data_IF_493549254403
#
_entry.id   IF_493549254403
#
_cell.length_a   1.000
_cell.length_b   1.000
_cell.length_c   1.000
_cell.angle_alpha   90.00
_cell.angle_beta   90.00
_cell.angle_gamma   90.00
#
_symmetry.space_group_name_H-M   'P 1'
#
loop_
_entity.id
_entity.type
_entity.pdbx_description
1 polymer ?
#
# COMPACT_ATOMS: atom_id res chain seq x y z
N UNK A 1 40.54 -5.96 16.15
CA UNK A 1 40.15 -5.05 15.76
C UNK A 1 39.12 -4.77 15.98
N UNK A 2 38.26 -3.05 16.51
CA UNK A 2 37.37 -2.67 16.59
C UNK A 2 36.94 -1.97 15.33
N UNK A 3 36.35 -2.76 14.78
CA UNK A 3 35.16 -2.41 14.07
C UNK A 3 34.23 -1.49 14.13
N UNK A 4 34.53 -0.26 14.44
CA UNK A 4 33.14 0.69 14.42
C UNK A 4 32.31 0.23 13.49
N UNK A 5 31.30 0.05 13.45
CA UNK A 5 30.54 0.10 12.11
C UNK A 5 29.87 1.64 11.26
N UNK A 6 30.72 2.19 10.52
CA UNK A 6 30.59 3.49 10.30
C UNK A 6 29.67 3.39 9.24
N UNK A 7 28.59 4.01 9.89
CA UNK A 7 27.34 4.70 9.10
C UNK A 7 26.64 6.03 9.40
N UNK A 8 28.11 6.43 10.30
CA UNK A 8 28.06 8.20 10.11
C UNK A 8 27.82 8.80 8.90
N UNK A 9 27.27 9.24 8.59
CA UNK A 9 26.80 10.37 6.88
C UNK A 9 28.35 11.28 7.61
N UNK A 10 29.32 11.56 6.22
CA UNK A 10 29.93 12.23 5.99
C UNK A 10 29.94 13.89 5.98
N UNK A 11 28.08 13.96 5.72
CA UNK A 11 27.53 15.57 5.82
C UNK A 11 28.14 16.35 6.89
N UNK A 12 28.45 17.73 6.76
CA UNK A 12 28.41 18.63 8.07
C UNK A 12 26.95 18.76 8.59
N UNK A 13 26.83 18.76 10.06
CA UNK A 13 25.24 18.79 10.38
C UNK A 13 25.56 20.58 10.11
N UNK A 14 23.96 21.21 10.22
CA UNK A 14 23.68 22.18 10.20
C UNK A 14 23.94 22.85 11.66
N UNK A 15 23.78 24.38 11.66
CA UNK A 15 23.95 24.79 12.85
C UNK A 15 22.95 24.67 13.66
N UNK A 16 22.71 23.89 14.98
CA UNK A 16 21.43 23.78 15.72
C UNK A 16 21.15 22.46 15.68
N UNK A 17 21.15 21.81 14.45
CA UNK A 17 20.62 20.41 14.00
C UNK A 17 21.01 19.48 14.98
N UNK A 18 19.68 18.24 15.32
CA UNK A 18 20.05 16.93 16.12
C UNK A 18 20.12 15.82 14.36
N UNK A 19 20.81 14.99 14.87
CA UNK A 19 21.53 13.54 14.19
C UNK A 19 21.14 12.98 14.80
N UNK A 20 19.85 11.71 14.73
CA UNK A 20 19.59 10.47 15.20
C UNK A 20 20.04 9.46 14.55
N UNK A 21 20.87 8.39 15.08
CA UNK A 21 21.61 7.28 14.63
C UNK A 21 21.04 6.44 15.16
N UNK A 22 20.60 5.26 13.64
CA UNK A 22 19.63 3.80 14.12
C UNK A 22 20.75 2.96 13.57
N UNK A 23 21.87 2.19 13.86
CA UNK A 23 22.84 1.54 13.21
C UNK A 23 22.61 0.16 13.73
N UNK A 24 22.86 -0.55 12.61
CA UNK A 24 22.52 -2.33 12.40
C UNK A 24 21.15 -2.80 12.78
N UNK A 25 20.59 -2.24 12.66
CA UNK A 25 18.93 -2.57 12.66
C UNK A 25 18.57 -3.91 11.68
N UNK A 26 18.58 -4.71 12.52
CA UNK A 26 18.01 -6.56 11.25
C UNK A 26 16.72 -6.75 11.80
N UNK A 27 16.59 -6.95 10.07
CA UNK A 27 14.76 -7.27 10.30
C UNK A 27 14.81 -8.82 9.25
N UNK A 28 14.40 -9.53 8.99
CA UNK A 28 13.68 -10.37 8.33
C UNK A 28 12.18 -9.88 7.10
N UNK A 29 13.10 -9.82 5.98
CA UNK A 29 11.49 -9.49 5.32
C UNK A 29 11.60 -10.78 3.72
N UNK A 30 10.29 -10.68 3.11
CA UNK A 30 10.36 -11.02 1.89
C UNK A 30 10.32 -10.03 0.80
N UNK A 31 11.79 -9.84 0.52
CA UNK A 31 12.65 -8.63 -1.01
C UNK A 31 13.14 -9.74 -1.99
N UNK A 32 12.40 -8.99 -3.14
CA UNK A 32 13.27 -9.22 -4.05
C UNK A 32 12.48 -9.81 -5.83
N UNK A 33 13.18 -9.29 -6.71
CA UNK A 33 12.45 -9.14 -8.07
C UNK A 33 12.52 -10.29 -8.66
N UNK A 34 13.55 -11.20 -8.46
CA UNK A 34 13.43 -12.74 -8.96
C UNK A 34 12.49 -13.83 -8.59
N UNK A 35 11.88 -14.71 -8.91
CA UNK A 35 11.11 -15.44 -9.09
C UNK A 35 11.34 -16.87 -7.99
N UNK A 36 12.42 -17.10 -8.16
CA UNK A 36 13.44 -17.55 -7.31
C UNK A 36 13.52 -16.90 -6.06
N UNK A 37 13.50 -15.81 -6.07
CA UNK A 37 13.01 -14.98 -4.31
C UNK A 37 11.72 -15.24 -3.75
N UNK A 38 11.00 -15.71 -4.45
CA UNK A 38 9.74 -15.92 -3.92
C UNK A 38 9.43 -16.97 -2.19
N UNK A 39 8.70 -15.90 -1.59
CA UNK A 39 8.85 -17.29 -0.39
C UNK A 39 9.77 -17.60 0.43
N UNK A 40 10.78 -16.46 0.71
CA UNK A 40 12.33 -16.61 1.59
C UNK A 40 11.98 -15.59 1.80
N UNK A 41 12.24 -15.80 2.93
CA UNK A 41 12.84 -14.21 3.78
C UNK A 41 14.43 -14.30 3.79
N UNK A 42 14.66 -12.65 3.65
CA UNK A 42 16.07 -12.62 3.69
C UNK A 42 16.08 -11.44 5.06
N UNK A 43 17.62 -11.51 5.50
CA UNK A 43 17.68 -10.47 6.57
C UNK A 43 18.65 -9.40 5.76
N UNK A 44 17.58 -8.56 6.01
CA UNK A 44 17.80 -6.67 6.11
C UNK A 44 18.67 -5.96 7.48
N UNK A 45 20.08 -5.80 7.03
CA UNK A 45 20.36 -4.54 8.10
C UNK A 45 20.11 -3.12 7.11
N UNK A 46 19.66 -2.03 8.05
CA UNK A 46 18.80 -1.19 8.26
C UNK A 46 20.39 -0.08 8.84
N UNK A 47 20.62 0.93 8.41
CA UNK A 47 21.67 2.03 8.76
C UNK A 47 20.87 3.80 8.45
N UNK A 48 20.62 3.63 9.68
CA UNK A 48 19.82 5.30 9.24
C UNK A 48 20.06 6.30 10.21
N UNK A 49 20.24 7.27 9.51
CA UNK A 49 20.55 8.92 9.70
C UNK A 49 19.37 9.81 9.38
N UNK A 50 19.30 10.54 10.61
CA UNK A 50 18.26 11.33 10.27
C UNK A 50 18.56 12.87 10.84
N UNK A 51 18.38 13.64 10.26
CA UNK A 51 18.52 15.11 10.60
C UNK A 51 16.99 15.75 11.38
N UNK A 52 17.14 16.60 12.12
CA UNK A 52 15.81 17.32 12.22
C UNK A 52 16.23 18.86 12.42
N UNK A 53 15.15 19.60 12.27
CA UNK A 53 15.12 21.21 12.60
C UNK A 53 15.79 21.68 14.38
N UNK A 54 16.33 22.33 14.73
CA UNK A 54 16.42 22.73 15.51
C UNK A 54 15.20 22.87 16.24
N UNK A 55 15.91 22.48 17.68
CA UNK A 55 14.51 22.58 18.87
C UNK A 55 13.66 23.59 18.83
N UNK A 56 12.72 24.46 19.06
CA UNK A 56 12.22 25.67 19.42
C UNK A 56 12.35 26.33 20.58
N UNK A 57 13.47 26.10 21.39
CA UNK A 57 13.76 26.62 22.59
C UNK A 57 15.01 26.12 23.34
N UNK A 58 14.85 26.11 24.72
CA UNK A 58 16.00 26.44 25.58
C UNK A 58 16.44 24.75 25.99
N UNK A 59 17.48 23.59 25.53
CA UNK A 59 17.73 22.45 25.86
C UNK A 59 17.57 22.13 26.65
N UNK A 60 16.74 21.31 27.75
CA UNK A 60 16.43 20.89 29.27
C UNK A 60 15.47 21.69 29.49
N UNK A 61 14.47 22.60 29.21
CA UNK A 61 13.31 23.31 30.18
C UNK A 61 12.58 22.97 30.49
N UNK A 62 11.84 21.62 29.45
CA UNK A 62 10.67 20.71 29.78
C UNK A 62 11.36 19.14 29.01
N UNK A 63 11.66 18.33 29.94
CA UNK A 63 11.57 17.28 29.52
C UNK A 63 10.64 16.21 28.43
N UNK A 64 10.14 17.14 27.54
CA UNK A 64 8.57 16.73 26.87
C UNK A 64 9.18 16.19 25.98
N UNK A 65 8.93 14.54 26.18
CA UNK A 65 9.10 13.37 25.32
C UNK A 65 8.41 13.85 23.85
N UNK A 66 7.29 14.39 24.21
CA UNK A 66 6.06 14.00 23.06
C UNK A 66 6.83 15.27 21.77
N UNK A 67 7.51 16.50 21.84
CA UNK A 67 7.90 17.26 21.15
C UNK A 67 9.55 16.34 20.29
N UNK A 68 10.22 15.42 20.70
CA UNK A 68 11.41 15.24 20.01
C UNK A 68 11.06 13.54 19.37
N UNK A 69 11.77 13.68 18.41
CA UNK A 69 11.74 12.56 17.54
C UNK A 69 12.40 11.23 18.24
N UNK A 70 11.43 10.31 18.44
CA UNK A 70 12.40 9.45 19.39
C UNK A 70 12.71 8.16 18.59
N UNK A 71 13.68 7.17 19.05
CA UNK A 71 14.39 6.34 18.12
C UNK A 71 13.31 5.05 17.99
N UNK A 72 12.41 4.91 18.71
CA UNK A 72 11.37 3.82 18.69
C UNK A 72 10.40 4.66 17.35
N UNK A 73 10.57 5.30 16.67
CA UNK A 73 9.54 6.39 15.89
C UNK A 73 10.10 5.82 14.70
N UNK A 74 11.73 5.84 14.67
CA UNK A 74 12.39 5.58 13.77
C UNK A 74 11.99 3.82 13.15
N UNK A 75 12.48 2.85 14.30
CA UNK A 75 11.88 1.89 14.54
C UNK A 75 10.72 0.96 14.00
N UNK A 76 9.97 1.39 14.51
CA UNK A 76 8.80 1.52 14.19
C UNK A 76 7.89 1.86 12.57
N UNK A 77 8.88 2.67 11.90
CA UNK A 77 8.64 3.20 10.89
C UNK A 77 8.79 2.37 9.86
N UNK A 78 10.64 1.40 10.08
CA UNK A 78 11.02 0.54 9.31
C UNK A 78 9.74 -0.70 9.26
N UNK A 79 9.52 -1.02 10.83
CA UNK A 79 8.83 -2.17 10.64
C UNK A 79 7.49 -1.71 9.69
N UNK A 80 6.73 -0.83 10.15
CA UNK A 80 5.58 -0.52 9.71
C UNK A 80 5.62 -0.50 8.00
N UNK A 81 6.47 -0.25 6.97
CA UNK A 81 6.93 0.09 5.70
C UNK A 81 6.90 -1.84 5.52
N UNK A 82 7.70 -2.23 6.27
CA UNK A 82 7.93 -3.69 5.98
C UNK A 82 7.03 -4.65 5.54
N UNK A 83 6.10 -4.19 6.80
CA UNK A 83 4.37 -5.27 7.20
C UNK A 83 3.38 -4.58 6.01
N UNK A 84 3.53 -3.20 5.57
CA UNK A 84 2.38 -2.77 4.48
C UNK A 84 2.38 -3.63 3.54
N UNK A 85 3.54 -4.08 2.75
CA UNK A 85 3.43 -4.70 1.35
C UNK A 85 5.06 -5.15 1.13
N UNK A 86 4.88 -6.29 0.56
CA UNK A 86 6.35 -7.05 -0.16
C UNK A 86 6.48 -6.24 -1.46
N UNK A 87 8.04 -6.06 -1.02
CA UNK A 87 8.89 -5.29 -2.24
C UNK A 87 9.39 -5.56 -2.72
N UNK A 88 9.60 -5.48 -4.38
CA UNK A 88 10.64 -6.19 -5.21
C UNK A 88 12.09 -5.51 -4.96
N UNK A 89 11.80 -4.67 -4.64
CA UNK A 89 13.43 -3.37 -4.83
C UNK A 89 13.92 -2.94 -3.48
N UNK A 90 15.26 -2.75 -2.86
CA UNK A 90 15.34 -1.89 -1.83
C UNK A 90 15.30 -0.33 -2.14
N UNK A 91 15.60 0.16 -3.22
CA UNK A 91 15.53 1.06 -3.52
C UNK A 91 13.74 1.86 -3.48
N UNK A 92 12.75 0.50 -3.57
CA UNK A 92 11.02 1.24 -3.58
C UNK A 92 11.06 0.98 -1.81
N UNK A 93 12.01 0.05 -1.27
CA UNK A 93 11.81 0.44 0.65
C UNK A 93 12.35 1.15 1.39
N UNK A 94 13.73 1.59 0.56
CA UNK A 94 14.44 2.65 1.10
C UNK A 94 13.66 4.00 0.76
N UNK A 95 12.78 4.75 0.00
CA UNK A 95 12.31 5.68 -0.19
C UNK A 95 11.10 5.61 0.38
N UNK A 96 10.59 4.60 0.38
CA UNK A 96 9.10 4.44 1.27
C UNK A 96 9.20 4.87 2.99
N UNK A 97 10.59 4.15 3.18
CA UNK A 97 10.84 4.48 4.78
C UNK A 97 11.47 5.95 4.69
N UNK A 98 11.95 6.73 3.97
CA UNK A 98 12.47 8.20 3.70
C UNK A 98 11.61 9.34 3.50
N UNK A 99 10.29 8.72 3.07
CA UNK A 99 9.43 9.79 2.67
C UNK A 99 8.03 9.43 3.89
N UNK A 100 8.45 8.31 4.88
CA UNK A 100 7.32 8.86 5.81
C UNK A 100 8.02 9.34 7.25
N UNK A 101 9.63 9.17 7.24
CA UNK A 101 10.25 10.22 8.35
C UNK A 101 9.68 11.30 7.69
N UNK A 102 10.71 11.36 6.56
CA UNK A 102 10.38 13.69 5.79
C UNK A 102 8.82 14.08 5.76
N UNK A 103 7.76 13.09 6.16
CA UNK A 103 6.45 13.56 6.71
C UNK A 103 6.48 14.18 7.80
N UNK A 104 7.04 13.75 9.19
CA UNK A 104 7.09 14.34 10.03
C UNK A 104 8.01 15.67 9.79
N UNK A 105 6.82 16.85 10.66
CA UNK A 105 7.27 18.13 10.56
C UNK A 105 8.72 18.23 10.28
N UNK A 106 9.52 17.92 11.98
CA UNK A 106 10.50 17.88 12.57
C UNK A 106 11.98 17.74 11.14
N UNK A 107 11.56 16.16 10.68
CA UNK A 107 12.57 15.47 10.11
C UNK A 107 12.85 16.36 8.44
N UNK A 108 14.07 16.90 8.25
CA UNK A 108 14.86 17.65 7.59
C UNK A 108 15.46 16.56 6.65
N UNK A 109 16.35 15.49 6.91
CA UNK A 109 16.99 14.66 5.79
C UNK A 109 17.17 13.56 6.27
N UNK A 110 17.20 12.40 5.82
CA UNK A 110 17.04 11.38 5.77
C UNK A 110 18.05 10.64 4.98
N UNK A 111 19.16 9.97 5.63
CA UNK A 111 20.27 8.79 4.64
C UNK A 111 19.93 7.77 5.10
N UNK A 112 19.51 6.96 4.64
CA UNK A 112 19.21 5.27 4.71
C UNK A 112 19.81 4.27 3.77
N UNK A 113 20.74 3.72 4.36
CA UNK A 113 21.56 2.47 3.95
C UNK A 113 20.58 1.09 4.19
N UNK A 114 20.67 0.06 3.50
CA UNK A 114 19.94 -1.19 3.65
C UNK A 114 20.72 -1.95 2.48
N UNK A 115 21.20 -3.32 3.42
CA UNK A 115 21.83 -4.17 3.20
C UNK A 115 21.13 -5.67 3.21
N UNK A 116 21.12 -6.80 2.10
CA UNK A 116 21.17 -7.61 2.09
C UNK A 116 22.42 -8.77 3.34
N UNK A 117 22.00 -9.27 3.77
CA UNK A 117 23.20 -10.45 4.15
C UNK A 117 23.11 -12.04 3.67
N UNK A 118 22.50 -12.20 3.51
CA UNK A 118 22.34 -13.40 2.86
C UNK A 118 22.94 -13.97 1.57
N UNK A 119 22.88 -12.91 0.36
CA UNK A 119 23.90 -13.17 -1.06
C UNK A 119 24.88 -13.41 -0.72
N UNK A 120 25.40 -14.74 -0.70
CA UNK A 120 26.84 -15.08 -0.23
C UNK A 120 28.01 -14.44 0.69
N UNK A 121 28.87 -13.96 0.90
CA UNK A 121 29.70 -13.98 1.61
C UNK A 121 30.22 -12.30 2.03
N UNK A 122 29.31 -11.50 1.62
CA UNK A 122 29.29 -9.89 0.96
C UNK A 122 27.90 -9.41 1.46
N UNK A 123 27.98 -8.60 1.66
CA UNK A 123 26.78 -7.97 1.78
C UNK A 123 26.69 -6.70 0.44
N UNK A 124 25.23 -7.31 0.00
CA UNK A 124 24.91 -6.22 -1.15
C UNK A 124 24.06 -4.88 -0.42
N UNK A 125 23.70 -4.04 -0.85
CA UNK A 125 22.99 -3.16 -0.08
C UNK A 125 22.90 -1.83 -1.25
N UNK A 126 21.60 -0.74 -1.00
CA UNK A 126 21.82 0.92 -1.35
C UNK A 126 22.05 1.59 -0.55
N UNK A 127 22.36 2.98 -0.85
CA UNK A 127 22.08 3.94 0.18
C UNK A 127 21.62 5.12 -0.57
N UNK A 128 20.61 5.62 -0.02
CA UNK A 128 19.68 7.04 -0.41
C UNK A 128 19.54 8.04 0.78
N UNK A 129 20.11 9.38 0.39
CA UNK A 129 19.68 10.10 0.88
C UNK A 129 18.65 11.23 0.07
N UNK A 130 17.77 11.49 1.51
CA UNK A 130 16.63 12.36 0.28
C UNK A 130 16.60 13.66 1.81
N UNK A 131 15.77 14.86 1.24
CA UNK A 131 16.01 15.86 1.92
C UNK A 131 14.81 16.59 1.75
N UNK A 132 14.10 17.07 2.55
CA UNK A 132 12.89 17.97 2.70
C UNK A 132 12.85 18.89 1.63
N UNK A 133 12.18 19.18 0.39
CA UNK A 133 12.32 20.23 -0.64
C UNK A 133 12.30 21.19 0.30
N UNK A 134 13.06 22.21 -0.25
CA UNK A 134 13.39 23.91 0.39
C UNK A 134 12.22 24.68 -0.04
N UNK A 135 11.37 24.92 0.94
CA UNK A 135 9.56 26.32 0.18
C UNK A 135 8.65 25.45 0.08
N UNK A 136 7.84 24.72 0.62
CA UNK A 136 7.00 23.73 1.18
C UNK A 136 6.27 23.53 2.29
N UNK A 137 6.55 24.42 3.61
CA UNK A 137 5.28 24.70 4.50
C UNK A 137 4.37 24.56 4.19
N UNK A 138 3.68 23.08 3.89
CA UNK A 138 2.77 22.68 3.91
C UNK A 138 1.58 22.43 5.19
N UNK A 139 0.46 23.20 5.47
CA UNK A 139 -0.08 23.74 6.56
C UNK A 139 -0.35 22.37 7.22
N UNK A 140 -0.25 22.18 8.38
CA UNK A 140 -0.65 20.52 9.43
C UNK A 140 -2.02 20.21 8.93
N UNK A 141 -2.23 19.26 8.13
CA UNK A 141 -4.11 18.96 8.21
C UNK A 141 -3.76 17.44 8.91
N UNK A 142 -3.77 17.83 10.15
CA UNK A 142 -4.62 16.08 10.82
C UNK A 142 -5.98 16.08 10.40
N UNK A 143 -6.41 15.15 9.98
CA UNK A 143 -7.48 14.67 9.91
C UNK A 143 -8.30 14.93 8.55
N UNK A 144 -7.81 13.58 7.67
CA UNK A 144 -7.98 12.85 6.73
C UNK A 144 -8.81 11.74 6.97
N UNK A 145 -9.91 11.59 7.53
CA UNK A 145 -11.35 11.24 7.90
C UNK A 145 -11.19 9.88 6.91
N UNK A 146 -10.80 8.87 6.66
CA UNK A 146 -10.84 7.98 5.89
C UNK A 146 -12.38 7.57 5.04
N UNK A 147 -13.14 8.26 4.23
CA UNK A 147 -14.06 8.13 3.83
C UNK A 147 -14.27 6.88 3.59
N UNK A 148 -15.20 6.10 4.33
CA UNK A 148 -15.15 4.25 3.89
C UNK A 148 -15.54 4.38 2.56
N UNK A 149 -15.14 3.96 1.72
CA UNK A 149 -15.50 3.57 0.34
C UNK A 149 -16.67 2.75 0.31
N UNK A 150 -17.34 2.70 -0.70
CA UNK A 150 -18.65 1.74 -1.09
C UNK A 150 -17.80 0.71 -2.10
N UNK A 151 -17.80 -0.81 -2.17
CA UNK A 151 -16.83 -1.57 -3.00
C UNK A 151 -17.80 -2.16 -3.69
N UNK A 152 -18.46 -1.68 -5.01
CA UNK A 152 -19.01 -2.20 -5.96
C UNK A 152 -18.58 -3.73 -6.76
N UNK A 153 -19.21 -4.61 -6.83
CA UNK A 153 -18.65 -5.89 -7.44
C UNK A 153 -19.73 -6.40 -8.59
N UNK A 154 -19.13 -5.99 -9.55
CA UNK A 154 -19.84 -5.56 -11.31
C UNK A 154 -19.61 -7.20 -11.97
N UNK A 155 -20.67 -7.95 -12.21
CA UNK A 155 -20.81 -9.06 -13.04
C UNK A 155 -20.69 -8.67 -14.42
N UNK A 156 -20.29 -9.52 -15.38
CA UNK A 156 -19.77 -9.33 -16.56
C UNK A 156 -21.13 -8.91 -17.79
N UNK A 157 -22.41 -8.68 -16.77
CA UNK A 157 -23.38 -9.12 -17.88
C UNK A 157 -23.94 -7.45 -17.26
N UNK A 158 -23.59 -7.20 -15.82
CA UNK A 158 -23.70 -5.72 -15.52
C UNK A 158 -22.91 -4.76 -16.12
N UNK A 159 -21.27 -5.11 -16.59
CA UNK A 159 -20.72 -4.21 -17.19
C UNK A 159 -21.07 -4.18 -18.52
N UNK A 160 -21.55 -4.87 -19.16
CA UNK A 160 -22.03 -4.60 -20.31
C UNK A 160 -23.73 -4.15 -20.46
N UNK A 161 -24.16 -4.00 -19.34
CA UNK A 161 -25.36 -3.55 -19.79
C UNK A 161 -25.55 -1.61 -20.03
N UNK A 162 -26.44 -1.31 -20.60
CA UNK A 162 -26.64 0.28 -21.06
C UNK A 162 -27.01 0.57 -19.75
N UNK A 163 -27.46 0.42 -18.72
CA UNK A 163 -27.80 0.94 -17.17
C UNK A 163 -26.61 1.20 -16.59
N UNK A 164 -25.02 0.62 -17.24
CA UNK A 164 -24.18 1.04 -16.22
C UNK A 164 -23.96 2.16 -15.63
N UNK A 165 -23.69 3.18 -16.81
CA UNK A 165 -22.93 4.55 -15.94
C UNK A 165 -24.18 5.35 -15.19
N UNK A 166 -25.74 4.71 -15.26
CA UNK A 166 -26.71 5.06 -14.74
C UNK A 166 -26.80 4.70 -12.75
N UNK A 167 -26.13 3.02 -13.30
CA UNK A 167 -25.57 2.64 -11.43
C UNK A 167 -24.85 3.25 -11.20
N UNK A 168 -23.90 3.35 -11.86
CA UNK A 168 -22.40 4.23 -11.36
C UNK A 168 -22.78 5.57 -10.63
N UNK A 169 -23.64 6.29 -11.37
CA UNK A 169 -24.09 7.44 -11.06
C UNK A 169 -24.86 7.26 -9.63
N UNK A 170 -26.07 6.87 -9.87
CA UNK A 170 -26.42 5.89 -8.26
C UNK A 170 -25.66 5.92 -7.09
N UNK A 171 -24.55 5.09 -6.82
CA UNK A 171 -23.64 4.67 -6.27
C UNK A 171 -22.51 6.06 -5.68
N UNK A 172 -22.52 7.24 -7.05
CA UNK A 172 -21.76 8.48 -6.41
C UNK A 172 -22.46 9.19 -5.85
N UNK A 173 -24.06 9.24 -6.05
CA UNK A 173 -25.25 10.14 -5.51
C UNK A 173 -24.79 9.99 -3.22
N UNK A 174 -24.30 8.50 -3.23
CA UNK A 174 -24.29 8.40 -1.81
C UNK A 174 -23.30 9.25 -1.11
N UNK A 175 -22.43 10.13 -1.82
CA UNK A 175 -21.66 10.47 -1.37
C UNK A 175 -20.14 10.19 -0.84
N UNK A 176 -20.14 9.13 -1.13
CA UNK A 176 -18.75 7.91 -0.96
C UNK A 176 -17.86 7.98 -1.93
N UNK A 177 -16.52 7.60 -1.96
CA UNK A 177 -15.77 6.91 -2.40
C UNK A 177 -16.58 5.74 -3.62
N UNK A 178 -16.25 5.74 -4.60
CA UNK A 178 -17.01 4.06 -5.20
C UNK A 178 -15.60 3.74 -5.90
N UNK A 179 -15.63 2.11 -5.17
CA UNK A 179 -14.37 1.37 -5.99
C UNK A 179 -14.75 0.05 -6.78
N UNK A 180 -14.97 -0.09 -7.75
CA UNK A 180 -15.70 -1.04 -8.58
C UNK A 180 -14.50 -2.31 -8.59
N UNK A 181 -14.68 -3.04 -8.66
CA UNK A 181 -14.21 -4.95 -8.97
C UNK A 181 -14.93 -5.41 -9.62
N UNK A 182 -14.39 -6.86 -10.10
CA UNK A 182 -14.97 -7.86 -10.53
C UNK A 182 -14.67 -8.89 -9.64
N UNK A 183 -15.79 -10.13 -10.06
CA UNK A 183 -15.17 -11.35 -9.58
C UNK A 183 -15.33 -12.62 -10.72
N UNK A 184 -14.87 -12.22 -11.76
CA UNK A 184 -15.15 -13.34 -12.56
C UNK A 184 -13.56 -13.72 -13.13
N UNK A 185 -14.04 -15.04 -11.94
CA UNK A 185 -12.66 -16.17 -12.15
C UNK A 185 -13.10 -17.52 -12.99
N UNK A 186 -12.66 -17.52 -13.80
CA UNK A 186 -13.10 -18.96 -14.38
C UNK A 186 -12.73 -20.03 -13.03
N UNK A 187 -13.76 -21.02 -13.37
CA UNK A 187 -13.30 -22.43 -12.70
C UNK A 187 -12.00 -23.03 -12.96
N UNK A 188 -11.45 -23.80 -11.41
CA UNK A 188 -10.62 -24.35 -11.88
C UNK A 188 -10.56 -25.69 -12.83
N UNK A 189 -9.41 -25.54 -13.57
CA UNK A 189 -9.02 -26.69 -14.35
C UNK A 189 -8.32 -27.47 -13.97
N UNK A 190 -8.94 -28.88 -13.60
CA UNK A 190 -8.00 -30.02 -13.11
C UNK A 190 -6.54 -30.56 -13.63
N UNK A 191 -6.49 -30.26 -14.83
CA UNK A 191 -5.35 -30.49 -15.84
C UNK A 191 -4.07 -29.66 -15.79
N UNK A 192 -4.34 -28.40 -14.44
CA UNK A 192 -3.18 -27.07 -14.55
C UNK A 192 -3.16 -27.28 -12.72
N UNK A 193 -2.09 -26.78 -12.32
CA UNK A 193 -1.29 -27.19 -11.55
C UNK A 193 -1.78 -25.94 -10.21
N UNK A 194 -2.23 -25.33 -8.89
CA UNK A 194 -2.91 -24.98 -8.22
C UNK A 194 -2.51 -23.03 -8.54
N UNK A 195 -0.92 -22.96 -9.28
CA UNK A 195 -0.46 -21.68 -9.36
C UNK A 195 -0.95 -21.04 -10.45
N UNK A 196 -0.89 -21.85 -11.46
CA UNK A 196 -1.40 -21.59 -13.04
C UNK A 196 -2.76 -21.48 -12.88
N UNK A 197 -3.81 -22.10 -11.89
CA UNK A 197 -4.82 -22.05 -12.01
C UNK A 197 -5.45 -20.70 -11.56
N UNK A 198 -4.99 -20.10 -10.18
CA UNK A 198 -4.85 -18.96 -9.74
C UNK A 198 -4.47 -17.79 -10.50
N UNK A 199 -3.39 -17.94 -11.15
CA UNK A 199 -2.86 -16.79 -12.11
C UNK A 199 -3.98 -16.53 -13.24
N UNK A 200 -4.27 -17.72 -13.76
CA UNK A 200 -5.92 -17.49 -15.17
C UNK A 200 -6.90 -16.34 -14.11
N UNK A 201 -7.19 -16.72 -12.94
CA UNK A 201 -7.99 -16.29 -11.98
C UNK A 201 -7.86 -15.01 -11.80
N UNK A 202 -6.41 -14.19 -11.50
CA UNK A 202 -6.09 -12.71 -11.19
C UNK A 202 -5.84 -12.20 -12.53
N UNK A 203 -5.91 -12.80 -14.10
CA UNK A 203 -5.68 -12.28 -15.48
C UNK A 203 -7.65 -12.26 -15.66
N UNK A 204 -8.34 -13.29 -15.12
CA UNK A 204 -9.67 -12.73 -15.55
C UNK A 204 -10.34 -11.24 -14.88
N UNK A 205 -10.11 -11.30 -13.47
CA UNK A 205 -10.65 -10.70 -13.20
C UNK A 205 -9.92 -8.90 -13.72
N UNK A 206 -8.48 -9.15 -13.34
CA UNK A 206 -7.65 -7.76 -14.90
C UNK A 206 -8.33 -7.47 -15.96
N UNK A 207 -8.73 -8.41 -16.54
CA UNK A 207 -9.62 -8.62 -17.97
C UNK A 207 -10.78 -7.65 -17.86
N UNK A 208 -11.23 -8.38 -16.42
CA UNK A 208 -12.71 -7.60 -16.54
C UNK A 208 -12.58 -6.44 -15.74
N UNK A 209 -11.60 -6.05 -14.89
CA UNK A 209 -11.67 -4.59 -14.67
C UNK A 209 -11.23 -3.07 -16.24
N UNK A 210 -10.46 -4.09 -16.96
CA UNK A 210 -10.48 -3.23 -18.19
C UNK A 210 -11.73 -3.14 -19.22
N UNK A 211 -12.28 -4.55 -18.42
CA UNK A 211 -13.89 -3.98 -19.54
C UNK A 211 -14.49 -3.23 -18.92
N UNK A 212 -14.81 -3.06 -17.65
CA UNK A 212 -15.66 -2.53 -16.50
C UNK A 212 -15.43 -0.50 -17.12
N UNK A 213 -13.96 -0.42 -16.90
CA UNK A 213 -13.40 0.69 -17.26
C UNK A 213 -13.57 1.41 -18.49
N UNK A 214 -13.93 0.43 -19.65
CA UNK A 214 -14.12 0.67 -20.97
C UNK A 214 -15.47 1.24 -21.32
N UNK A 215 -16.45 1.01 -20.33
CA UNK A 215 -17.82 1.35 -20.06
C UNK A 215 -18.06 2.77 -19.95
N UNK A 216 -17.13 3.50 -18.88
CA UNK A 216 -17.25 4.53 -19.12
C UNK A 216 -16.32 5.90 -18.47
N UNK A 217 -15.78 7.00 -19.20
CA UNK A 217 -14.72 7.47 -19.12
C UNK A 217 -14.61 8.05 -17.85
N UNK A 218 -15.10 7.60 -16.69
CA UNK A 218 -15.13 8.60 -15.27
C UNK A 218 -14.23 6.91 -14.46
N UNK A 219 -14.47 6.09 -15.18
CA UNK A 219 -13.57 4.85 -14.13
C UNK A 219 -12.23 4.90 -14.50
N UNK A 220 -11.47 5.02 -13.88
CA UNK A 220 -9.81 4.30 -13.99
C UNK A 220 -9.41 3.21 -13.10
N UNK A 221 -8.75 2.62 -14.09
CA UNK A 221 -8.37 1.21 -13.36
C UNK A 221 -7.19 1.64 -12.75
N UNK A 222 -7.29 0.67 -11.19
CA UNK A 222 -6.22 1.06 -10.02
C UNK A 222 -5.34 -0.16 -9.52
N UNK A 223 -4.20 -0.29 -9.52
CA UNK A 223 -3.33 -1.61 -9.14
C UNK A 223 -2.60 -1.63 -7.88
N UNK A 224 -2.61 -0.09 -7.75
CA UNK A 224 -1.79 -0.12 -5.97
C UNK A 224 -2.45 0.63 -4.56
N UNK A 225 -2.28 0.37 -3.70
CA UNK A 225 -2.60 1.08 -2.81
C UNK A 225 -2.95 2.39 -2.58
N UNK A 226 -1.81 3.02 -3.31
CA UNK A 226 -1.22 4.82 -3.28
C UNK A 226 -2.52 5.36 -4.35
N UNK A 227 -2.74 4.35 -5.33
CA UNK A 227 -3.81 4.85 -6.49
C UNK A 227 -5.06 4.74 -5.97
N UNK A 228 -5.52 3.66 -5.15
CA UNK A 228 -6.45 3.70 -4.38
C UNK A 228 -6.58 4.45 -3.93
N UNK A 229 -6.03 4.85 -2.65
CA UNK A 229 -6.30 6.10 -1.89
C UNK A 229 -6.08 7.30 -2.48
N UNK A 230 -5.29 7.69 -3.37
CA UNK A 230 -5.75 8.46 -3.97
C UNK A 230 -7.11 8.86 -4.54
N UNK A 231 -7.48 7.91 -5.11
CA UNK A 231 -9.00 7.64 -5.81
C UNK A 231 -10.16 7.92 -4.68
N UNK A 232 -10.02 7.48 -3.75
CA UNK A 232 -10.77 7.51 -1.96
C UNK A 232 -10.51 9.35 -1.60
N UNK A 233 -9.73 9.82 -1.38
CA UNK A 233 -9.11 10.80 -1.19
C UNK A 233 -10.03 12.18 -1.72
N UNK A 234 -10.04 11.65 -3.17
CA UNK A 234 -10.80 12.72 -4.50
C UNK A 234 -11.89 12.26 -4.71
N UNK A 235 -12.22 11.26 -4.11
CA UNK A 235 -14.06 10.75 -4.84
C UNK A 235 -13.82 10.44 -6.31
N UNK A 236 -13.30 9.84 -6.60
CA UNK A 236 -13.10 9.60 -8.23
C UNK A 236 -13.27 8.05 -8.35
N UNK A 237 -14.40 7.70 -9.05
CA UNK A 237 -14.64 6.44 -9.35
C UNK A 237 -12.87 5.42 -9.61
N UNK A 238 -12.85 4.14 -8.93
CA UNK A 238 -12.25 3.59 -9.53
C UNK A 238 -12.02 1.80 -9.49
N UNK A 239 -11.48 1.33 -10.74
CA UNK A 239 -11.88 -0.06 -10.78
C UNK A 239 -10.44 -0.53 -10.17
N UNK A 240 -10.54 -1.73 -9.62
CA UNK A 240 -9.66 -2.34 -8.91
C UNK A 240 -8.90 -3.87 -9.73
N UNK A 241 -7.43 -3.54 -10.42
CA UNK A 241 -6.54 -4.79 -10.88
C UNK A 241 -6.02 -5.58 -10.01
N UNK A 242 -6.48 -6.66 -9.47
CA UNK A 242 -6.07 -7.21 -8.25
C UNK A 242 -4.77 -7.63 -8.37
N UNK A 243 -4.03 -8.18 -9.34
CA UNK A 243 -2.69 -8.74 -9.09
C UNK A 243 -1.65 -8.26 -8.73
N UNK A 244 -1.39 -6.81 -8.62
CA UNK A 244 -0.10 -5.98 -7.93
C UNK A 244 -0.09 -6.56 -7.12
N UNK A 245 -1.54 -5.73 -6.67
CA UNK A 245 -1.68 -5.57 -4.57
C UNK A 245 -1.91 -7.03 -4.06
N UNK A 246 -2.43 -8.30 -5.03
CA UNK A 246 -2.07 -9.59 -4.24
C UNK A 246 -0.98 -10.23 -4.23
N UNK A 247 0.05 -9.97 -5.42
CA UNK A 247 1.03 -10.19 -5.37
C UNK A 247 2.00 -9.59 -4.23
N UNK A 248 1.95 -8.31 -3.84
CA UNK A 248 2.81 -7.80 -2.94
C UNK A 248 2.14 -8.20 -1.63
N UNK A 249 0.81 -8.75 -1.39
CA UNK A 249 0.16 -9.12 -0.18
C UNK A 249 1.28 -9.14 0.93
N UNK A 250 1.42 -9.70 2.20
CA UNK A 250 2.54 -9.90 3.02
C UNK A 250 1.45 -11.38 3.53
N UNK A 251 0.35 -11.31 3.37
CA UNK A 251 -0.51 -12.52 3.79
C UNK A 251 -0.10 -13.72 2.85
N UNK A 252 0.27 -14.89 3.34
CA UNK A 252 0.26 -15.92 2.39
C UNK A 252 -1.10 -16.25 1.65
N UNK A 253 -2.00 -16.39 2.68
CA UNK A 253 -3.24 -16.79 2.13
C UNK A 253 -3.77 -15.50 0.96
N UNK A 254 -3.71 -14.62 1.08
CA UNK A 254 -3.80 -13.67 0.02
C UNK A 254 -2.88 -13.98 -1.31
N UNK A 255 -1.83 -14.15 -1.04
CA UNK A 255 -0.93 -14.52 -2.67
C UNK A 255 -1.33 -16.09 -3.12
N UNK A 256 -1.63 -17.15 -2.47
CA UNK A 256 -1.96 -18.20 -2.69
C UNK A 256 -3.31 -19.15 -3.06
N UNK A 257 -4.16 -18.48 -1.92
CA UNK A 257 -5.20 -19.04 -1.54
C UNK A 257 -6.86 -18.33 -2.00
N UNK A 258 -6.51 -17.28 -1.50
CA UNK A 258 -7.44 -16.13 -2.04
C UNK A 258 -8.03 -16.14 -3.15
N UNK A 259 -9.17 -15.92 -3.98
CA UNK A 259 -10.00 -16.05 -5.22
C UNK A 259 -11.26 -15.73 -4.93
N UNK A 260 -11.93 -15.10 -6.41
CA UNK A 260 -13.39 -14.87 -6.17
C UNK A 260 -13.89 -13.75 -5.40
N UNK A 261 -14.73 -14.31 -4.54
CA UNK A 261 -15.22 -13.55 -3.60
C UNK A 261 -15.01 -12.89 -2.32
N UNK A 262 -14.20 -14.49 -1.98
CA UNK A 262 -13.25 -14.08 -0.71
C UNK A 262 -12.02 -12.90 -0.91
N UNK A 263 -11.12 -13.11 -1.99
CA UNK A 263 -10.11 -11.84 -2.50
C UNK A 263 -11.23 -10.50 -2.10
N UNK A 264 -12.74 -10.67 -2.79
CA UNK A 264 -12.79 -9.36 -2.93
C UNK A 264 -13.44 -9.09 -1.53
N UNK A 265 -13.78 -10.23 -0.79
CA UNK A 265 -13.75 -9.07 0.75
C UNK A 265 -13.11 -8.76 1.90
N UNK A 266 -11.68 -9.95 1.15
CA UNK A 266 -10.34 -9.13 1.91
C UNK A 266 -9.72 -7.86 1.85
N UNK A 267 -10.31 -7.55 -0.33
CA UNK A 267 -9.99 -6.22 -0.46
C UNK A 267 -10.85 -5.54 0.52
N UNK A 268 -12.02 -5.40 0.30
CA UNK A 268 -13.03 -4.32 1.39
C UNK A 268 -12.53 -4.11 2.49
N UNK A 269 -11.96 -4.87 3.24
CA UNK A 269 -11.79 -5.08 4.46
C UNK A 269 -10.43 -4.26 5.01
N UNK A 270 -9.37 -4.50 3.48
CA UNK A 270 -8.34 -3.99 3.90
C UNK A 270 -8.32 -2.50 3.65
N UNK A 271 -9.85 -1.97 2.73
CA UNK A 271 -9.86 -0.74 2.61
C UNK A 271 -10.73 -0.07 3.68
N UNK A 272 -11.19 -0.57 4.53
CA UNK A 272 -12.18 -0.08 5.58
C UNK A 272 -13.48 0.21 4.75
N UNK A 273 -14.11 -0.36 3.74
CA UNK A 273 -15.56 -0.49 3.32
C UNK A 273 -16.37 -0.61 4.17
N UNK A 274 -17.56 0.34 3.75
CA UNK A 274 -18.47 0.52 3.99
C UNK A 274 -19.15 -0.94 4.05
N UNK A 275 -19.73 -1.27 2.67
CA UNK A 275 -20.56 -2.43 2.68
C UNK A 275 -19.66 -2.75 1.28
N UNK A 276 -20.46 -3.85 0.79
CA UNK A 276 -19.99 -4.24 -0.51
C UNK A 276 -21.35 -4.73 -1.13
N UNK A 277 -21.60 -4.01 -2.32
CA UNK A 277 -22.51 -4.32 -3.12
C UNK A 277 -22.33 -4.82 -4.43
N UNK A 278 -23.14 -5.79 -4.67
CA UNK A 278 -23.01 -6.29 -6.16
C UNK A 278 -23.94 -5.76 -6.90
N UNK A 279 -23.50 -5.92 -8.12
CA UNK A 279 -23.63 -5.20 -9.63
C UNK A 279 -24.04 -5.98 -10.65
N UNK A 280 -25.60 -6.71 -10.73
CA UNK A 280 -26.02 -7.67 -11.74
C UNK A 280 -26.86 -7.36 -12.89
N UNK A 281 -26.67 -7.79 -14.14
CA UNK A 281 -27.67 -7.22 -14.95
C UNK A 281 -29.18 -7.85 -14.86
N UNK A 282 -29.61 -8.69 -13.68
CA UNK A 282 -31.02 -8.87 -13.32
C UNK A 282 -31.59 -7.95 -13.11
N UNK A 283 -32.90 -7.70 -13.06
CA UNK A 283 -33.96 -6.81 -12.85
C UNK A 283 -34.36 -6.75 -11.17
N UNK A 284 -34.04 -6.11 -10.54
CA UNK A 284 -34.82 -6.40 -9.30
C UNK A 284 -36.49 -7.17 -9.42
N UNK A 285 -36.43 -8.50 -9.06
CA UNK A 285 -37.51 -8.90 -9.08
C UNK A 285 -38.65 -8.30 -8.47
N UNK A 286 -39.54 -7.50 -8.76
CA UNK A 286 -40.81 -7.62 -7.55
C UNK A 286 -40.43 -8.61 -6.60
N UNK A 287 -40.66 -8.15 -5.12
CA UNK A 287 -41.08 -8.89 -3.93
C UNK A 287 -42.03 -9.72 -4.06
N UNK A 288 -42.00 -10.93 -4.42
CA UNK A 288 -43.32 -12.11 -4.04
C UNK A 288 -44.55 -11.78 -2.71
N UNK A 289 -44.96 -11.27 -2.84
CA UNK A 289 -46.31 -10.57 -1.98
C UNK A 289 -46.77 -12.27 -1.88
N UNK A 290 -45.77 -12.85 -0.64
CA UNK A 290 -46.32 -13.68 0.12
C UNK A 290 -47.29 -13.53 1.39
N UNK A 291 -48.67 -13.26 0.66
CA UNK A 291 -49.84 -13.16 1.38
C UNK A 291 -50.87 -13.52 0.43
N UNK A 292 -50.85 -14.62 0.15
CA UNK A 292 -52.77 -15.92 -0.58
C UNK A 292 -52.26 -16.95 -0.72
N UNK A 293 -52.70 -17.86 0.47
CA UNK A 293 -53.21 -18.79 0.22
C UNK A 293 -52.77 -20.56 1.67
#
# INVERSE_FOLDING_TARGET
MNTKPDFRSDRPLRAGANRLLLGNYVRQAEIGAFGEERGTEQTLRFNLTVETRPPEGPVGADDDVDGILSYDTLVQTIDAVLHEERLDLLETLAERVSDRLLALPMVTHVTLRIEKLDRGPFALGIEIERARPAGLDLPDGLGAAHRAPVVAVVSAAAARDGRFGQWLSGLMELGKPVILTACDAPGPDAALDDGANRQIALLAMEQAAWAIAGRDDRCRVVESRTELKHAIDTGTPAVWAPARLVRRSNDPRVRHELIGDALVHWFALGLGAECVVALDAQPLAPAADTSAA
#
